data_IF_812214564777
#
_entry.id   IF_812214564777
#
_cell.length_a   1.000
_cell.length_b   1.000
_cell.length_c   1.000
_cell.angle_alpha   90.00
_cell.angle_beta   90.00
_cell.angle_gamma   90.00
#
_symmetry.space_group_name_H-M   'P 1'
#
loop_
_entity.id
_entity.type
_entity.pdbx_description
1 polymer ?
#
# COMPACT_ATOMS: atom_id res chain seq x y z
N UNK A 1 20.44 -8.37 3.54
CA UNK A 1 21.62 -8.58 2.24
C UNK A 1 21.06 -7.74 1.30
N UNK A 2 19.70 -7.98 0.59
CA UNK A 2 18.88 -6.87 -0.37
C UNK A 2 18.44 -5.28 -0.34
N UNK A 3 19.12 -4.93 1.37
CA UNK A 3 18.97 -3.30 1.24
C UNK A 3 20.18 -2.57 2.00
N UNK A 4 21.25 -3.90 2.46
CA UNK A 4 22.13 -3.15 3.55
C UNK A 4 23.53 -3.09 2.61
N UNK A 5 23.58 -4.17 1.59
CA UNK A 5 24.82 -3.91 0.43
C UNK A 5 24.86 -2.49 -0.44
N UNK A 6 25.86 -2.48 -0.90
CA UNK A 6 26.29 -1.31 -1.66
C UNK A 6 26.16 -1.90 -3.58
N UNK A 7 25.95 -3.08 -3.50
CA UNK A 7 26.34 -3.44 -4.61
C UNK A 7 24.73 -4.02 -5.17
N UNK A 8 24.44 -4.24 -6.58
CA UNK A 8 23.26 -5.08 -6.75
C UNK A 8 22.73 -6.37 -6.16
N UNK A 9 21.72 -6.80 -5.75
CA UNK A 9 21.51 -8.14 -5.68
C UNK A 9 21.62 -8.91 -6.97
N UNK A 10 22.11 -10.11 -6.94
CA UNK A 10 21.96 -10.86 -8.33
C UNK A 10 20.50 -11.28 -9.03
N UNK A 11 20.36 -11.41 -9.79
CA UNK A 11 19.42 -12.07 -10.65
C UNK A 11 18.34 -13.12 -9.58
N UNK A 12 17.28 -13.37 -10.32
CA UNK A 12 16.53 -14.35 -9.70
C UNK A 12 17.02 -15.41 -11.10
N UNK A 13 18.15 -16.24 -10.54
CA UNK A 13 18.83 -17.27 -11.25
C UNK A 13 17.57 -18.46 -10.44
N UNK A 14 17.35 -19.42 -11.64
CA UNK A 14 17.50 -21.35 -11.25
C UNK A 14 15.65 -21.47 -11.30
N UNK A 15 14.89 -20.40 -11.87
CA UNK A 15 13.35 -20.65 -11.64
C UNK A 15 12.78 -20.42 -13.28
N UNK A 16 12.36 -21.66 -13.89
CA UNK A 16 11.73 -21.27 -14.95
C UNK A 16 10.66 -20.47 -14.56
N UNK A 17 11.17 -19.28 -15.30
CA UNK A 17 10.04 -17.96 -15.11
C UNK A 17 9.26 -18.32 -16.31
N UNK A 18 7.85 -18.37 -16.12
CA UNK A 18 6.52 -18.60 -17.55
C UNK A 18 6.69 -17.34 -18.30
N UNK A 19 6.59 -16.98 -19.33
CA UNK A 19 6.71 -16.03 -20.15
C UNK A 19 5.63 -15.22 -19.63
N UNK A 20 6.01 -13.94 -19.19
CA UNK A 20 4.66 -12.49 -19.09
C UNK A 20 3.81 -12.63 -19.91
N UNK A 21 3.05 -12.76 -19.74
CA UNK A 21 1.74 -12.21 -20.61
C UNK A 21 1.38 -11.30 -20.30
N UNK A 22 1.86 -10.01 -21.20
CA UNK A 22 1.06 -8.64 -21.53
C UNK A 22 -0.33 -8.44 -22.05
N UNK A 23 -0.74 -9.50 -22.11
CA UNK A 23 -2.04 -9.64 -23.99
C UNK A 23 -3.22 -9.29 -22.60
N UNK A 24 -3.48 -8.10 -22.90
CA UNK A 24 -5.13 -7.44 -22.54
C UNK A 24 -4.23 -6.36 -21.21
N UNK A 25 -3.32 -6.44 -21.28
CA UNK A 25 -2.76 -4.94 -19.85
C UNK A 25 -2.52 -3.54 -20.85
N UNK A 26 -3.75 -2.89 -20.54
CA UNK A 26 -3.39 -1.60 -21.08
C UNK A 26 -1.98 -0.69 -20.08
N UNK A 27 -0.38 -0.98 -20.83
CA UNK A 27 0.54 -0.28 -20.54
C UNK A 27 1.05 -0.17 -21.45
N UNK A 28 1.67 1.04 -21.53
CA UNK A 28 2.86 1.89 -21.84
C UNK A 28 4.13 1.58 -21.79
N UNK A 29 5.05 1.42 -22.69
CA UNK A 29 6.54 0.78 -22.63
C UNK A 29 7.32 0.90 -21.78
N UNK A 30 7.16 2.25 -21.11
CA UNK A 30 8.00 2.17 -19.80
C UNK A 30 7.47 1.23 -18.65
N UNK A 31 6.45 1.40 -18.47
CA UNK A 31 5.55 0.33 -17.61
C UNK A 31 5.80 -1.24 -17.42
N UNK A 32 5.76 -1.32 -18.61
CA UNK A 32 6.34 -3.12 -19.28
C UNK A 32 7.44 -2.85 -19.28
N UNK A 33 8.45 -1.82 -19.61
CA UNK A 33 9.82 -2.50 -19.07
C UNK A 33 10.01 -2.87 -17.24
N UNK A 34 9.30 -1.47 -17.10
CA UNK A 34 9.53 -1.79 -15.24
C UNK A 34 8.81 -2.94 -14.72
N UNK A 35 7.82 -3.50 -15.25
CA UNK A 35 7.47 -5.15 -14.87
C UNK A 35 8.46 -6.02 -15.52
N UNK A 36 8.84 -6.50 -16.43
CA UNK A 36 9.76 -7.17 -16.86
C UNK A 36 11.24 -6.88 -16.28
N UNK A 37 11.35 -6.37 -16.45
CA UNK A 37 12.88 -5.75 -14.84
C UNK A 37 12.48 -6.86 -13.74
N UNK A 38 11.27 -5.89 -12.99
CA UNK A 38 11.02 -6.22 -11.55
C UNK A 38 10.61 -7.73 -11.81
N UNK A 39 10.74 -9.13 -12.52
CA UNK A 39 9.79 -10.05 -12.57
C UNK A 39 11.54 -10.97 -12.60
N UNK A 40 12.43 -10.10 -12.98
CA UNK A 40 13.88 -10.79 -12.81
C UNK A 40 14.38 -10.56 -11.91
N UNK A 41 14.60 -9.33 -11.49
CA UNK A 41 15.24 -8.72 -10.24
C UNK A 41 14.79 -8.83 -8.86
N UNK A 42 15.83 -9.34 -8.33
CA UNK A 42 15.94 -9.42 -6.62
C UNK A 42 15.29 -8.45 -5.71
N UNK A 43 15.79 -6.83 -6.86
CA UNK A 43 15.52 -5.69 -5.60
C UNK A 43 15.58 -4.42 -7.10
N UNK A 44 14.10 -4.21 -7.33
CA UNK A 44 13.51 -3.48 -8.54
C UNK A 44 13.00 -1.75 -7.36
N UNK A 45 13.66 -1.33 -8.18
CA UNK A 45 13.54 0.74 -7.78
C UNK A 45 12.61 1.26 -9.47
N UNK A 46 11.42 1.29 -8.72
CA UNK A 46 10.65 2.05 -9.84
C UNK A 46 9.99 3.74 -9.14
N UNK A 47 10.68 4.21 -10.30
CA UNK A 47 10.07 6.36 -10.53
C UNK A 47 9.04 6.40 -11.35
N UNK A 48 8.00 6.78 -10.19
CA UNK A 48 7.10 6.43 -11.06
C UNK A 48 6.55 8.75 -10.90
N UNK A 49 7.17 9.17 -11.94
CA UNK A 49 7.10 10.84 -11.78
C UNK A 49 5.42 10.88 -11.72
N UNK A 50 4.28 12.35 -11.07
CA UNK A 50 3.20 12.46 -11.33
C UNK A 50 2.34 12.06 -12.63
N UNK A 51 1.22 11.00 -11.97
CA UNK A 51 0.48 10.90 -13.23
C UNK A 51 1.10 10.01 -14.11
N UNK A 52 2.07 9.06 -13.82
CA UNK A 52 2.81 7.94 -14.75
C UNK A 52 2.30 6.99 -14.25
N UNK A 53 1.01 6.77 -13.72
CA UNK A 53 0.08 5.34 -13.35
C UNK A 53 1.14 4.73 -12.20
N UNK A 54 1.67 4.84 -11.26
CA UNK A 54 2.87 4.12 -10.32
C UNK A 54 2.01 2.84 -9.94
N UNK A 55 0.55 3.23 -8.96
CA UNK A 55 -0.31 2.06 -8.42
C UNK A 55 -0.76 1.20 -9.67
N UNK A 56 -1.03 1.45 -10.56
CA UNK A 56 -1.49 0.56 -11.96
C UNK A 56 -0.17 -0.03 -12.56
N UNK A 57 1.20 0.34 -12.23
CA UNK A 57 1.99 -0.34 -12.82
C UNK A 57 2.69 -1.54 -11.30
N UNK A 58 2.35 -1.22 -10.21
CA UNK A 58 2.27 -1.99 -8.90
C UNK A 58 1.18 -2.90 -9.21
N UNK A 59 -0.16 -2.60 -9.42
CA UNK A 59 -1.04 -3.65 -9.63
C UNK A 59 -0.70 -4.88 -10.94
N UNK A 60 -0.48 -4.20 -11.53
CA UNK A 60 -0.24 -5.27 -12.91
C UNK A 60 0.99 -6.22 -12.70
N UNK A 61 2.35 -5.52 -12.15
CA UNK A 61 3.18 -6.08 -11.62
C UNK A 61 2.52 -7.84 -10.79
N UNK A 62 2.29 -7.45 -9.42
CA UNK A 62 1.46 -8.06 -8.57
C UNK A 62 1.13 -9.31 -9.19
N UNK A 63 -0.18 -8.63 -10.06
CA UNK A 63 -0.77 -9.90 -11.06
C UNK A 63 0.02 -10.73 -11.75
N UNK A 64 1.00 -10.14 -12.75
CA UNK A 64 2.01 -11.02 -13.10
C UNK A 64 2.36 -12.06 -12.41
N UNK A 65 3.05 -11.18 -11.45
CA UNK A 65 3.78 -12.50 -10.40
C UNK A 65 3.05 -13.75 -9.97
N UNK A 66 1.76 -13.52 -9.47
CA UNK A 66 0.74 -14.84 -9.28
C UNK A 66 0.63 -15.32 -10.38
N UNK A 67 -0.03 -14.51 -11.43
CA UNK A 67 0.17 -15.35 -12.80
C UNK A 67 1.25 -16.51 -13.02
N UNK A 68 2.40 -15.94 -12.40
CA UNK A 68 3.80 -17.12 -12.58
C UNK A 68 3.95 -17.73 -11.44
N UNK A 69 2.96 -17.86 -11.01
CA UNK A 69 2.65 -18.74 -9.15
C UNK A 69 2.83 -18.09 -8.21
N UNK A 70 4.22 -17.11 -7.81
CA UNK A 70 4.88 -16.65 -6.86
C UNK A 70 4.13 -15.96 -5.75
N UNK A 71 2.92 -16.44 -5.58
CA UNK A 71 2.45 -15.62 -4.35
C UNK A 71 2.76 -16.74 -3.11
N UNK A 72 2.11 -16.72 -1.58
CA UNK A 72 1.81 -15.13 -1.59
C UNK A 72 2.41 -13.99 -1.43
N UNK A 73 2.36 -12.71 -1.63
CA UNK A 73 2.90 -11.66 -1.95
C UNK A 73 2.16 -10.35 -0.78
N UNK A 74 3.29 -9.71 0.26
CA UNK A 74 3.30 -8.54 0.84
C UNK A 74 3.15 -7.37 0.18
N UNK A 75 2.11 -7.02 -0.06
CA UNK A 75 1.56 -5.27 -0.62
C UNK A 75 1.73 -3.93 0.61
N UNK A 76 2.68 -3.34 0.51
CA UNK A 76 2.16 -2.40 1.76
C UNK A 76 2.37 -1.48 1.04
N UNK A 77 1.93 -0.12 2.04
CA UNK A 77 2.14 1.09 1.86
C UNK A 77 2.44 2.35 2.96
N UNK A 78 2.82 3.47 2.70
CA UNK A 78 2.77 4.04 4.44
C UNK A 78 1.83 4.52 4.78
N UNK A 79 0.34 5.23 3.91
CA UNK A 79 -1.14 5.66 4.06
C UNK A 79 -2.00 4.54 4.26
N UNK A 80 -2.86 4.27 4.42
CA UNK A 80 -4.67 3.71 4.33
C UNK A 80 -4.88 3.93 2.96
N UNK A 81 -5.19 5.05 2.30
CA UNK A 81 -5.28 5.15 1.04
C UNK A 81 -4.38 4.72 -0.27
N UNK A 82 -3.58 4.23 0.06
CA UNK A 82 -2.59 4.05 -0.94
C UNK A 82 -2.43 2.55 -0.36
N UNK A 83 -2.95 1.87 0.21
CA UNK A 83 -3.26 0.47 0.55
C UNK A 83 -4.53 0.51 -0.29
N UNK A 84 -5.47 1.20 0.44
CA UNK A 84 -6.65 0.92 -0.19
C UNK A 84 -7.28 0.93 -2.03
N UNK A 85 -5.95 2.33 -2.33
CA UNK A 85 -5.82 2.27 -3.88
C UNK A 85 -4.92 0.99 -4.71
N UNK A 86 -3.92 -0.05 -3.89
CA UNK A 86 -3.70 -0.81 -4.43
C UNK A 86 -4.69 -2.26 -4.32
N UNK A 87 -5.18 -2.01 -3.09
CA UNK A 87 -5.95 -3.53 -2.52
C UNK A 87 -7.38 -3.10 -4.27
N UNK A 88 -8.08 -2.37 -4.23
CA UNK A 88 -8.83 -1.87 -5.62
C UNK A 88 -8.86 -2.56 -6.51
N UNK A 89 -7.61 -1.90 -7.12
CA UNK A 89 -6.74 -2.31 -8.56
C UNK A 89 -6.86 -4.08 -8.42
N UNK A 90 -6.22 -4.34 -7.53
CA UNK A 90 -6.08 -6.04 -7.05
C UNK A 90 -7.62 -6.41 -7.69
N UNK A 91 -8.29 -6.28 -6.94
CA UNK A 91 -10.09 -6.58 -6.66
C UNK A 91 -10.53 -6.65 -8.10
N UNK A 92 -9.91 -5.35 -9.19
CA UNK A 92 -10.88 -5.22 -10.52
C UNK A 92 -10.19 -6.05 -11.59
N UNK A 93 -8.63 -6.14 -10.73
CA UNK A 93 -7.88 -7.43 -11.46
C UNK A 93 -8.44 -8.51 -11.85
N UNK A 94 -8.91 -9.33 -10.58
CA UNK A 94 -10.12 -10.60 -10.18
C UNK A 94 -8.58 -11.63 -9.78
N UNK A 95 -8.29 -10.51 -8.70
CA UNK A 95 -6.67 -10.91 -7.29
C UNK A 95 -7.37 -11.51 -6.20
N UNK A 96 -7.51 -12.41 -5.93
CA UNK A 96 -7.57 -12.72 -4.55
C UNK A 96 -6.71 -11.70 -3.63
N UNK A 97 -7.18 -10.93 -2.80
CA UNK A 97 -6.16 -9.93 -2.20
C UNK A 97 -7.01 -10.02 -0.84
N UNK A 98 -6.62 -9.52 0.41
CA UNK A 98 -6.93 -9.37 1.20
C UNK A 98 -6.71 -7.86 2.09
N UNK A 99 -7.08 -7.29 2.95
CA UNK A 99 -6.91 -6.22 3.44
C UNK A 99 -6.89 -6.00 4.78
N UNK A 100 -5.43 -6.22 5.22
CA UNK A 100 -5.03 -6.04 7.03
C UNK A 100 -4.74 -4.54 7.75
N UNK A 101 -5.57 -4.65 8.25
CA UNK A 101 -5.73 -3.17 8.93
C UNK A 101 -7.15 -3.22 9.62
N UNK A 102 -7.08 -2.07 10.59
CA UNK A 102 -8.33 -1.98 11.06
C UNK A 102 -9.30 -1.33 10.07
N UNK A 103 -10.10 -2.06 10.39
CA UNK A 103 -11.82 -1.87 9.59
C UNK A 103 -12.11 -0.29 9.53
N UNK A 104 -12.01 0.58 10.24
CA UNK A 104 -12.82 1.63 10.29
C UNK A 104 -11.96 2.71 9.53
N UNK A 105 -10.51 2.31 9.09
CA UNK A 105 -9.59 3.13 8.42
C UNK A 105 -9.76 2.76 6.94
N UNK A 106 -10.61 1.61 6.95
CA UNK A 106 -10.63 1.71 5.10
C UNK A 106 -11.73 1.68 4.37
N UNK A 107 -11.44 2.34 2.98
CA UNK A 107 -13.02 2.73 2.51
C UNK A 107 -14.20 1.76 2.11
N UNK A 108 -14.93 1.93 2.81
CA UNK A 108 -16.32 1.73 2.68
C UNK A 108 -16.82 0.80 1.35
N UNK A 109 -16.55 0.64 0.26
CA UNK A 109 -16.16 0.17 -0.90
C UNK A 109 -15.35 -1.51 -0.76
N UNK A 110 -14.59 -1.47 -0.06
CA UNK A 110 -13.48 -2.30 -0.30
C UNK A 110 -13.56 -3.08 1.58
N UNK A 111 -14.58 -2.61 2.36
CA UNK A 111 -14.69 -3.54 3.84
C UNK A 111 -14.77 -4.60 3.84
N UNK A 112 -15.83 -5.40 2.97
CA UNK A 112 -15.45 -6.71 2.43
C UNK A 112 -14.47 -7.67 1.96
N UNK A 113 -13.06 -6.68 1.61
CA UNK A 113 -11.91 -7.17 1.04
C UNK A 113 -11.42 -7.18 2.65
N UNK A 114 -11.61 -7.06 3.47
CA UNK A 114 -10.50 -7.03 5.28
C UNK A 114 -10.73 -8.15 5.70
N UNK A 115 -9.33 -8.46 6.31
CA UNK A 115 -9.83 -9.62 6.83
C UNK A 115 -10.46 -10.39 7.89
N UNK A 116 -10.78 -9.17 8.46
CA UNK A 116 -12.12 -9.05 9.77
C UNK A 116 -13.06 -9.47 9.33
N UNK A 117 -13.86 -9.26 7.87
CA UNK A 117 -15.22 -9.59 7.36
C UNK A 117 -14.72 -10.82 6.77
N UNK A 118 -13.97 -11.50 5.95
CA UNK A 118 -13.66 -12.52 5.50
C UNK A 118 -13.79 -13.54 6.88
N UNK A 119 -13.15 -13.23 8.01
CA UNK A 119 -13.16 -14.15 9.37
C UNK A 119 -14.40 -13.94 9.94
N UNK A 120 -15.11 -12.53 9.29
CA UNK A 120 -16.92 -12.85 10.24
C UNK A 120 -17.46 -13.56 9.17
N UNK A 121 -17.29 -13.77 8.08
CA UNK A 121 -18.37 -14.21 7.14
C UNK A 121 -17.89 -15.18 6.88
N UNK A 122 -17.11 -16.34 7.33
CA UNK A 122 -16.71 -17.46 6.99
C UNK A 122 -17.28 -18.63 7.81
N UNK A 123 -17.50 -19.85 7.23
CA UNK A 123 -18.77 -20.33 7.33
C UNK A 123 -18.59 -21.42 8.40
N UNK A 124 -17.04 -21.26 9.13
CA UNK A 124 -16.84 -21.98 10.60
C UNK A 124 -17.44 -21.10 11.62
N UNK A 125 -17.84 -19.81 11.23
CA UNK A 125 -18.63 -18.59 12.39
C UNK A 125 -19.92 -19.37 13.11
N UNK A 126 -20.39 -19.68 12.29
CA UNK A 126 -21.52 -20.41 13.50
C UNK A 126 -20.89 -21.35 14.31
N UNK A 127 -19.96 -22.30 14.05
CA UNK A 127 -19.53 -22.89 15.40
C UNK A 127 -19.18 -21.95 16.78
N UNK A 128 -18.47 -21.01 15.84
CA UNK A 128 -17.99 -19.92 17.21
C UNK A 128 -19.21 -19.11 17.61
N UNK A 129 -20.21 -19.18 17.16
CA UNK A 129 -21.24 -18.10 17.70
C UNK A 129 -22.29 -19.43 18.69
N UNK A 130 -22.01 -20.49 18.37
CA UNK A 130 -22.73 -21.68 18.70
C UNK A 130 -22.02 -21.99 20.25
N UNK A 131 -20.62 -22.13 20.23
CA UNK A 131 -20.10 -22.23 21.52
C UNK A 131 -20.26 -20.65 22.22
N UNK A 132 -20.21 -19.83 22.18
CA UNK A 132 -20.14 -18.49 22.63
C UNK A 132 -22.00 -18.31 23.43
N UNK A 133 -22.72 -18.71 22.83
CA UNK A 133 -24.31 -18.96 23.44
C UNK A 133 -23.60 -20.15 24.10
N UNK A 134 -23.42 -21.14 24.21
CA UNK A 134 -23.19 -22.74 25.33
C UNK A 134 -22.41 -21.47 26.71
N UNK A 135 -21.66 -20.55 26.23
CA UNK A 135 -20.85 -20.16 27.62
C UNK A 135 -21.69 -19.04 27.77
N UNK A 136 -22.50 -18.24 27.32
CA UNK A 136 -23.36 -17.55 27.94
C UNK A 136 -24.38 -17.60 28.49
N UNK A 137 -24.66 -18.76 28.06
CA UNK A 137 -25.67 -19.98 28.67
C UNK A 137 -25.31 -20.63 30.10
N UNK A 138 -24.09 -21.26 30.46
CA UNK A 138 -23.10 -21.33 31.54
C UNK A 138 -22.95 -20.06 32.16
N UNK A 139 -22.64 -19.27 32.10
CA UNK A 139 -22.34 -17.78 32.67
C UNK A 139 -23.79 -17.91 33.26
N UNK A 140 -24.73 -17.29 32.89
CA UNK A 140 -25.63 -17.09 33.54
C UNK A 140 -26.06 -17.98 34.15
N UNK A 141 -25.91 -18.80 34.41
CA UNK A 141 -26.21 -19.66 35.83
C UNK A 141 -25.52 -19.70 36.97
N UNK A 142 -23.91 -19.17 36.62
CA UNK A 142 -23.03 -19.08 37.49
C UNK A 142 -23.23 -18.67 39.11
N UNK A 143 -24.04 -17.92 39.42
CA UNK A 143 -24.79 -17.20 40.50
C UNK A 143 -24.72 -18.26 41.28
N UNK A 144 -26.07 -19.14 40.62
CA UNK A 144 -26.74 -19.97 41.23
C UNK A 144 -26.40 -21.12 41.91
N UNK A 145 -24.99 -21.22 41.21
CA UNK A 145 -24.25 -22.76 41.43
C UNK A 145 -22.69 -22.68 42.75
N UNK A 146 -22.87 -23.66 43.22
CA UNK A 146 -21.92 -23.62 44.56
C UNK A 146 -21.27 -24.60 44.45
N UNK A 147 -20.05 -24.33 45.60
CA UNK A 147 -18.66 -25.88 45.40
C UNK A 147 -17.94 -25.81 44.33
N UNK A 148 -18.71 -27.39 44.58
CA UNK A 148 -18.07 -28.25 42.91
C UNK A 148 -18.37 -27.94 42.39
N UNK A 149 -19.75 -27.59 41.80
CA UNK A 149 -20.42 -27.27 40.73
C UNK A 149 -20.15 -26.11 39.91
N UNK A 150 -20.02 -25.13 40.80
CA UNK A 150 -19.38 -23.66 40.19
C UNK A 150 -17.42 -23.88 39.62
N UNK A 151 -17.39 -24.94 40.23
CA UNK A 151 -15.67 -24.90 39.77
C UNK A 151 -15.52 -25.79 38.25
N UNK A 152 -16.56 -26.18 38.49
CA UNK A 152 -17.00 -27.13 37.31
C UNK A 152 -17.63 -26.26 35.79
N UNK A 153 -18.06 -25.51 35.95
CA UNK A 153 -18.85 -24.50 35.54
C UNK A 153 -17.81 -22.96 35.10
N UNK A 154 -16.93 -23.16 36.03
CA UNK A 154 -15.80 -22.16 35.12
C UNK A 154 -14.68 -23.03 34.21
N UNK A 155 -14.22 -24.18 34.66
CA UNK A 155 -13.38 -25.43 33.49
C UNK A 155 -14.28 -25.24 32.40
N UNK A 156 -15.49 -25.73 32.71
CA UNK A 156 -16.68 -25.18 30.59
C UNK A 156 -16.17 -24.16 30.48
N UNK A 157 -16.32 -23.16 30.68
CA UNK A 157 -16.06 -21.65 30.32
C UNK A 157 -14.69 -21.44 29.67
N UNK A 158 -13.53 -21.96 30.59
CA UNK A 158 -12.50 -21.63 30.42
C UNK A 158 -12.25 -22.42 28.96
N UNK A 159 -12.37 -23.69 29.13
CA UNK A 159 -12.41 -24.84 28.02
C UNK A 159 -12.77 -24.36 26.63
N UNK A 160 -14.37 -23.55 26.56
CA UNK A 160 -15.14 -23.03 25.45
C UNK A 160 -14.23 -21.50 24.98
N UNK A 161 -13.78 -21.02 25.96
CA UNK A 161 -13.20 -19.87 25.83
C UNK A 161 -11.58 -20.60 24.45
N UNK A 162 -11.08 -21.19 25.27
CA UNK A 162 -9.49 -21.91 24.44
C UNK A 162 -10.28 -22.00 23.07
N UNK A 163 -11.39 -23.01 23.13
CA UNK A 163 -11.72 -23.60 21.89
C UNK A 163 -12.25 -22.68 20.46
N UNK A 164 -12.75 -21.69 21.30
CA UNK A 164 -13.19 -20.03 20.10
C UNK A 164 -11.72 -19.52 20.05
N UNK A 165 -10.72 -19.25 21.08
CA UNK A 165 -9.54 -19.10 20.11
C UNK A 165 -8.49 -19.57 19.15
N UNK A 166 -9.05 -21.23 19.56
CA UNK A 166 -8.42 -21.91 18.16
C UNK A 166 -9.13 -22.02 17.08
N UNK A 167 -10.61 -21.81 16.96
CA UNK A 167 -11.02 -21.60 15.68
C UNK A 167 -11.10 -20.49 15.03
N UNK A 168 -11.03 -19.36 16.10
CA UNK A 168 -10.67 -18.09 15.08
C UNK A 168 -9.18 -17.58 15.04
N UNK A 169 -8.19 -18.44 15.12
CA UNK A 169 -6.90 -18.67 15.03
C UNK A 169 -7.21 -19.79 13.36
N UNK A 170 -7.78 -20.81 13.43
CA UNK A 170 -7.75 -21.77 12.45
C UNK A 170 -8.81 -20.92 11.06
N UNK A 171 -10.11 -19.97 11.38
CA UNK A 171 -10.40 -19.11 10.73
C UNK A 171 -9.60 -18.22 9.93
N UNK A 172 -8.78 -17.60 10.66
CA UNK A 172 -7.75 -16.40 10.60
C UNK A 172 -7.06 -17.05 8.94
N UNK A 173 -6.29 -18.24 9.73
CA UNK A 173 -5.36 -18.87 8.86
C UNK A 173 -5.60 -19.41 7.91
N UNK A 174 -6.77 -19.79 7.75
CA UNK A 174 -7.70 -20.38 6.30
C UNK A 174 -7.62 -19.13 5.39
N UNK A 175 -8.64 -17.80 5.71
CA UNK A 175 -8.62 -16.65 4.89
C UNK A 175 -7.25 -16.68 4.93
N UNK A 176 -6.23 -15.94 5.24
CA UNK A 176 -4.66 -15.78 5.10
C UNK A 176 -4.13 -16.59 3.94
N UNK A 177 -4.27 -18.13 4.17
CA UNK A 177 -3.62 -18.87 3.27
C UNK A 177 -4.87 -18.82 2.18
N UNK A 178 -5.81 -18.69 1.85
CA UNK A 178 -6.34 -18.44 0.21
C UNK A 178 -6.11 -17.40 -0.22
N UNK A 179 -5.71 -16.15 0.49
CA UNK A 179 -4.99 -14.82 0.17
C UNK A 179 -3.59 -14.69 -0.77
N UNK A 180 -3.58 -14.60 -2.40
CA UNK A 180 -2.55 -14.42 -2.82
C UNK A 180 -2.03 -13.10 -2.79
N UNK A 181 -2.55 -12.00 -2.75
CA UNK A 181 -2.09 -10.91 -1.88
C UNK A 181 -2.41 -10.48 -0.64
N UNK A 182 -1.47 -9.94 0.60
CA UNK A 182 -2.05 -9.42 1.94
C UNK A 182 -1.42 -7.90 1.23
N UNK A 183 -2.74 -7.33 1.67
CA UNK A 183 -2.55 -5.62 1.34
C UNK A 183 -2.76 -5.17 2.72
N UNK A 184 -1.52 -4.10 3.20
CA UNK A 184 -1.30 -3.75 4.72
C UNK A 184 -0.67 -2.15 4.41
N UNK A 185 -0.67 -1.41 5.45
CA UNK A 185 0.12 -0.42 5.92
C UNK A 185 1.39 -0.77 6.31
N UNK A 186 2.76 -0.32 5.92
CA UNK A 186 4.16 -0.98 6.38
C UNK A 186 3.97 -1.27 8.22
N UNK A 187 3.70 -0.41 9.05
CA UNK A 187 3.66 -0.40 9.75
C UNK A 187 2.83 -1.57 10.39
N UNK A 188 1.50 -1.76 10.02
CA UNK A 188 0.32 -2.97 9.78
C UNK A 188 1.27 -4.34 9.78
N UNK A 189 1.99 -4.81 8.75
CA UNK A 189 2.70 -5.59 8.71
C UNK A 189 3.76 -6.39 9.53
N UNK A 190 4.40 -5.67 10.88
CA UNK A 190 4.58 -5.86 11.78
C UNK A 190 3.75 -6.62 12.90
N UNK A 191 2.26 -6.83 12.84
CA UNK A 191 1.27 -6.66 13.98
C UNK A 191 1.13 -8.63 14.13
N UNK A 192 1.30 -8.96 14.89
CA UNK A 192 0.91 -10.24 15.83
C UNK A 192 0.58 -11.03 15.08
N UNK A 193 -0.91 -11.15 14.46
CA UNK A 193 -1.57 -11.96 13.97
C UNK A 193 -1.01 -12.15 12.53
N UNK A 194 -0.02 -11.37 12.03
CA UNK A 194 0.16 -12.00 10.93
C UNK A 194 2.39 -12.44 11.11
N UNK A 195 2.53 -12.31 11.96
CA UNK A 195 4.30 -12.00 12.81
C UNK A 195 4.69 -13.46 12.34
N UNK A 196 3.72 -14.56 12.95
CA UNK A 196 4.73 -15.92 12.30
C UNK A 196 5.11 -16.40 10.32
N UNK A 197 3.91 -15.03 9.63
CA UNK A 197 3.87 -15.70 7.83
C UNK A 197 5.14 -14.90 7.60
N UNK A 198 5.94 -15.27 6.92
CA UNK A 198 6.72 -15.21 5.79
C UNK A 198 6.39 -15.05 4.44
N UNK A 199 6.50 -13.60 3.64
CA UNK A 199 6.51 -13.44 2.07
C UNK A 199 7.58 -13.89 1.35
N UNK A 200 8.24 -14.24 0.65
CA UNK A 200 9.41 -13.86 -0.19
C UNK A 200 9.41 -12.64 -1.21
N UNK A 201 8.43 -12.46 -1.44
CA UNK A 201 8.03 -10.92 -2.12
C UNK A 201 7.30 -10.06 -1.70
N UNK A 202 7.95 -9.37 -1.35
CA UNK A 202 7.46 -7.55 -1.07
C UNK A 202 7.05 -6.06 -1.93
N UNK A 203 6.32 -6.20 -2.02
CA UNK A 203 6.17 -4.48 -2.84
C UNK A 203 6.02 -3.70 -1.88
N UNK A 204 6.18 -2.12 -1.98
CA UNK A 204 5.88 -1.18 -1.44
C UNK A 204 5.42 -0.20 -2.10
N UNK A 205 4.13 0.35 -2.00
CA UNK A 205 4.02 1.54 -2.76
C UNK A 205 4.14 3.03 -2.19
N UNK A 206 4.26 4.07 -2.88
CA UNK A 206 4.94 5.27 -2.06
C UNK A 206 6.18 5.17 -1.31
N UNK A 207 6.58 4.32 -1.51
CA UNK A 207 7.83 4.20 -0.81
C UNK A 207 8.89 4.62 -0.06
N UNK A 208 8.93 6.58 -1.28
CA UNK A 208 9.71 7.79 -0.60
C UNK A 208 8.49 8.53 0.31
N UNK A 209 7.63 7.87 0.56
CA UNK A 209 6.82 8.95 1.82
C UNK A 209 6.90 7.78 3.24
N UNK A 210 7.60 6.77 3.27
CA UNK A 210 8.05 6.07 3.88
C UNK A 210 9.55 6.36 4.91
N UNK A 211 9.77 6.79 5.99
CA UNK A 211 10.42 6.87 6.75
C UNK A 211 11.75 4.77 6.50
N UNK A 212 12.65 4.73 6.57
CA UNK A 212 13.23 3.77 6.39
C UNK A 212 12.92 2.64 7.71
N UNK A 213 12.92 3.17 8.81
CA UNK A 213 12.45 2.00 9.83
C UNK A 213 11.09 1.82 9.42
N UNK A 214 9.99 2.17 9.15
CA UNK A 214 9.00 1.67 8.84
C UNK A 214 8.83 0.60 7.29
N UNK A 215 9.77 1.30 6.29
CA UNK A 215 9.59 0.13 5.46
C UNK A 215 10.51 -1.03 5.70
N UNK A 216 11.74 -0.95 6.48
CA UNK A 216 12.30 -2.25 6.69
C UNK A 216 10.91 -2.99 7.34
N UNK A 217 9.96 -2.67 8.33
CA UNK A 217 9.02 -3.96 8.77
C UNK A 217 8.63 -4.70 7.72
N UNK A 218 7.81 -4.52 6.42
CA UNK A 218 7.42 -5.60 5.69
C UNK A 218 9.04 -6.41 5.25
N UNK A 219 9.96 -5.81 5.15
CA UNK A 219 10.99 -6.21 4.50
C UNK A 219 11.49 -7.24 5.40
N UNK A 220 11.42 -7.24 6.56
CA UNK A 220 12.13 -8.37 7.63
C UNK A 220 11.18 -9.51 7.38
N UNK A 221 9.75 -9.73 7.14
CA UNK A 221 8.88 -10.75 6.93
C UNK A 221 9.20 -11.96 6.14
N UNK A 222 10.94 -12.33 5.49
CA UNK A 222 11.05 -13.28 4.66
C UNK A 222 11.47 -12.60 3.12
N UNK A 223 11.46 -11.01 3.07
CA UNK A 223 11.77 -10.68 1.51
C UNK A 223 12.99 -11.07 0.81
N UNK A 224 13.15 -11.85 -0.12
CA UNK A 224 13.76 -12.54 -0.59
C UNK A 224 13.97 -11.54 -2.24
N UNK A 225 12.35 -11.14 -2.33
CA UNK A 225 12.39 -10.18 -3.94
C UNK A 225 11.66 -8.85 -2.92
N UNK A 226 12.41 -7.66 -3.45
CA UNK A 226 12.00 -6.51 -3.07
C UNK A 226 11.32 -5.53 -3.82
N UNK A 227 10.46 -4.66 -4.41
CA UNK A 227 10.52 -4.01 -4.89
C UNK A 227 9.71 -2.67 -4.87
N UNK A 228 10.34 -1.42 -5.04
CA UNK A 228 9.66 -0.12 -4.08
C UNK A 228 9.60 0.74 -5.39
N UNK A 229 8.46 1.09 -5.21
CA UNK A 229 7.54 2.04 -6.38
C UNK A 229 7.14 3.60 -5.53
N UNK A 230 7.68 4.16 -6.05
CA UNK A 230 7.73 5.85 -5.10
C UNK A 230 8.36 6.82 -6.41
N UNK A 231 8.48 7.96 -5.88
CA UNK A 231 9.07 9.13 -6.60
C UNK A 231 9.90 10.11 -5.61
N UNK A 232 11.34 10.08 -5.91
CA UNK A 232 12.28 10.87 -4.63
C UNK A 232 12.19 12.38 -5.02
N UNK A 233 11.56 13.22 -6.10
CA UNK A 233 11.24 14.29 -6.72
C UNK A 233 10.23 14.83 -6.20
N UNK A 234 9.38 13.76 -5.25
CA UNK A 234 7.77 14.18 -4.64
C UNK A 234 8.70 14.61 -3.38
N UNK A 235 7.49 14.76 -2.25
CA UNK A 235 7.07 14.92 -0.87
C UNK A 235 8.31 13.99 -0.17
N UNK A 236 8.73 13.95 0.89
CA UNK A 236 9.73 12.98 1.67
C UNK A 236 8.54 12.82 2.52
N UNK A 237 9.29 11.78 3.39
CA UNK A 237 8.14 11.73 4.76
C UNK A 237 8.28 12.59 5.53
N UNK A 238 6.88 12.31 6.49
CA UNK A 238 7.13 14.12 7.25
C UNK A 238 7.04 13.14 8.41
N UNK A 239 8.38 14.39 8.74
CA UNK A 239 8.83 13.90 10.08
C UNK A 239 8.77 15.29 10.81
N UNK A 240 8.30 15.24 12.25
CA UNK A 240 7.73 16.53 12.97
C UNK A 240 8.78 16.52 13.92
N UNK A 241 9.70 15.95 14.30
CA UNK A 241 10.94 16.03 15.26
C UNK A 241 11.90 16.56 14.20
N UNK A 242 12.40 18.21 14.36
CA UNK A 242 13.53 18.88 13.70
C UNK A 242 14.70 17.98 14.35
N UNK A 243 15.26 17.31 15.38
CA UNK A 243 16.44 16.69 15.80
C UNK A 243 16.61 15.18 14.83
N UNK A 244 15.05 14.81 14.66
CA UNK A 244 15.01 13.76 13.83
C UNK A 244 15.43 13.64 13.03
N UNK A 245 14.85 14.70 12.17
CA UNK A 245 14.98 15.12 10.69
C UNK A 245 16.60 15.34 10.21
N UNK A 246 17.24 15.80 11.06
CA UNK A 246 18.55 16.68 10.57
C UNK A 246 19.43 14.87 11.38
N UNK A 247 18.91 14.28 12.23
CA UNK A 247 19.74 13.08 12.50
C UNK A 247 19.24 11.99 10.60
N UNK A 248 18.52 12.32 9.60
CA UNK A 248 18.51 11.50 8.13
C UNK A 248 16.93 10.60 8.40
N UNK A 249 16.21 10.87 9.29
CA UNK A 249 14.68 10.19 9.24
C UNK A 249 13.90 10.31 8.50
N UNK A 250 13.96 11.72 7.63
CA UNK A 250 13.56 12.15 6.84
C UNK A 250 13.81 11.48 5.08
N UNK A 251 15.01 10.87 5.50
CA UNK A 251 15.96 10.11 4.22
C UNK A 251 14.89 8.77 3.62
N UNK A 252 13.94 8.63 2.98
CA UNK A 252 13.68 6.76 2.78
C UNK A 252 14.41 6.12 1.91
N UNK A 253 14.12 4.83 2.33
CA UNK A 253 15.34 3.72 1.88
C UNK A 253 15.62 3.96 0.69
N UNK A 254 14.46 4.40 -0.48
CA UNK A 254 14.54 4.40 -1.86
C UNK A 254 15.77 5.52 -2.08
N UNK A 255 15.56 6.24 -1.83
CA UNK A 255 16.69 7.40 -1.67
C UNK A 255 17.82 6.87 -1.31
N UNK A 256 18.05 6.60 0.18
CA UNK A 256 19.39 5.82 0.06
C UNK A 256 19.52 5.22 -0.78
N UNK A 257 19.18 4.26 -1.45
CA UNK A 257 19.34 3.11 -1.97
C UNK A 257 19.87 3.65 -3.59
N UNK A 258 19.34 4.74 -4.28
CA UNK A 258 19.52 5.46 -5.27
C UNK A 258 20.73 6.08 -4.94
N UNK A 259 21.53 6.53 -3.97
CA UNK A 259 22.68 7.64 -3.70
C UNK A 259 23.59 6.53 -3.34
N UNK A 260 23.25 5.03 -3.31
CA UNK A 260 24.25 4.08 -3.21
C UNK A 260 24.35 3.52 -4.59
N UNK A 261 24.36 3.91 -5.97
CA UNK A 261 24.08 3.44 -6.95
C UNK A 261 23.24 2.15 -7.74
N UNK A 262 22.29 2.02 -7.08
CA UNK A 262 21.37 1.43 -7.48
C UNK A 262 19.92 1.92 -8.51
N UNK A 263 20.30 1.58 -9.55
CA UNK A 263 19.08 2.43 -10.34
C UNK A 263 17.52 2.03 -10.38
N UNK A 264 16.93 3.35 -10.57
CA UNK A 264 15.49 2.93 -10.49
C UNK A 264 15.02 3.23 -12.11
N UNK A 265 13.89 2.35 -12.43
CA UNK A 265 13.70 2.52 -13.54
C UNK A 265 12.17 3.47 -13.66
N UNK A 266 12.61 4.82 -14.59
CA UNK A 266 11.49 5.70 -14.53
C UNK A 266 10.40 5.76 -15.72
N UNK A 267 9.55 5.96 -14.97
CA UNK A 267 8.08 5.93 -15.76
C UNK A 267 8.14 6.96 -16.64
N UNK A 268 7.84 7.24 -17.88
CA UNK A 268 7.92 8.16 -18.70
C UNK A 268 6.81 8.68 -18.95
N UNK A 269 5.36 7.83 -19.26
CA UNK A 269 4.52 8.71 -19.94
C UNK A 269 3.45 8.88 -18.77
N UNK A 270 2.87 10.43 -18.88
CA UNK A 270 2.03 11.31 -17.78
C UNK A 270 0.61 10.91 -18.57
N UNK A 271 -0.51 10.48 -17.73
CA UNK A 271 -2.02 10.53 -18.23
C UNK A 271 -2.64 11.28 -17.05
N UNK A 272 -2.37 12.61 -16.42
CA UNK A 272 -2.99 13.47 -15.45
C UNK A 272 -2.89 15.08 -16.36
N UNK A 273 -1.78 15.34 -16.31
CA UNK A 273 -1.76 16.86 -16.66
C UNK A 273 -2.04 17.27 -18.21
N UNK A 274 -2.64 18.01 -18.07
CA UNK A 274 -2.55 18.98 -19.42
C UNK A 274 -1.02 19.01 -20.03
N UNK A 275 -0.77 18.64 -21.12
CA UNK A 275 0.40 19.18 -21.62
C UNK A 275 1.59 20.06 -21.22
N UNK A 276 0.67 21.47 -21.13
CA UNK A 276 1.58 22.57 -20.80
C UNK A 276 1.75 22.70 -19.42
N UNK A 277 0.67 22.22 -18.42
CA UNK A 277 1.53 21.99 -16.96
C UNK A 277 2.57 20.89 -17.04
N UNK A 278 2.90 19.92 -17.29
CA UNK A 278 4.28 18.76 -17.56
C UNK A 278 5.37 19.48 -17.63
N UNK A 279 5.33 20.63 -18.74
CA UNK A 279 6.04 21.20 -19.10
C UNK A 279 7.04 21.35 -18.11
N UNK A 280 7.07 22.10 -17.23
CA UNK A 280 7.37 22.94 -16.26
C UNK A 280 8.29 21.52 -15.32
N UNK A 281 7.49 20.70 -15.02
CA UNK A 281 7.97 19.24 -13.91
C UNK A 281 8.91 18.16 -14.79
N UNK A 282 8.61 18.33 -16.21
CA UNK A 282 9.81 17.77 -16.96
C UNK A 282 10.82 18.12 -17.09
N UNK A 283 11.11 19.33 -17.67
CA UNK A 283 12.71 20.89 -17.40
C UNK A 283 12.75 20.35 -16.15
N UNK A 284 12.43 21.04 -14.88
CA UNK A 284 13.06 21.18 -13.80
C UNK A 284 13.32 19.62 -12.54
N UNK A 285 12.56 18.62 -12.79
CA UNK A 285 13.12 17.55 -12.05
C UNK A 285 13.41 16.01 -12.61
N UNK A 286 12.76 15.68 -13.92
CA UNK A 286 12.56 14.85 -14.71
C UNK A 286 13.58 15.26 -16.16
N UNK A 287 14.06 15.61 -16.05
CA UNK A 287 15.24 15.84 -16.97
C UNK A 287 14.87 15.74 -18.25
N UNK A 288 13.53 16.47 -18.92
CA UNK A 288 12.30 16.91 -20.06
C UNK A 288 12.22 14.96 -20.43
N UNK A 289 12.66 14.02 -19.59
CA UNK A 289 11.83 13.06 -20.05
C UNK A 289 10.44 12.40 -19.65
N UNK A 290 9.52 13.12 -19.13
CA UNK A 290 8.20 13.00 -19.17
C UNK A 290 7.19 13.35 -20.68
N UNK A 291 6.77 12.33 -21.58
CA UNK A 291 6.18 11.93 -22.46
C UNK A 291 4.70 12.27 -21.83
N UNK A 292 3.73 12.96 -22.79
CA UNK A 292 2.22 12.84 -22.44
C UNK A 292 1.63 11.40 -23.42
N UNK A 293 0.46 11.39 -22.50
CA UNK A 293 -0.31 9.98 -22.59
C UNK A 293 -1.39 10.58 -22.99
N UNK A 294 -1.83 11.88 -22.58
CA UNK A 294 -3.02 12.40 -22.84
C UNK A 294 -2.90 13.51 -24.06
N UNK A 295 -4.00 14.30 -24.54
CA UNK A 295 -3.85 15.13 -25.20
C UNK A 295 -4.62 16.82 -24.77
N UNK A 296 -4.28 17.75 -24.90
CA UNK A 296 -5.17 18.94 -24.66
C UNK A 296 -6.29 18.72 -25.09
N UNK A 297 -7.04 18.59 -25.49
CA UNK A 297 -8.63 17.78 -25.83
C UNK A 297 -8.86 17.05 -24.78
N UNK A 298 -8.46 16.06 -24.27
CA UNK A 298 -8.92 15.44 -23.16
C UNK A 298 -8.59 15.83 -21.75
N UNK A 299 -7.97 16.78 -21.69
CA UNK A 299 -7.07 17.61 -20.35
C UNK A 299 -7.84 18.91 -20.34
N UNK A 300 -8.63 19.60 -21.15
CA UNK A 300 -9.51 21.09 -21.32
C UNK A 300 -9.29 21.88 -19.93
N UNK A 301 -8.88 23.17 -20.03
CA UNK A 301 -8.86 23.94 -18.98
C UNK A 301 -10.28 24.00 -17.89
N UNK A 302 -10.65 24.16 -16.34
CA UNK A 302 -11.84 24.25 -15.95
C UNK A 302 -12.84 25.44 -16.61
N UNK A 303 -13.96 25.07 -16.41
CA UNK A 303 -14.87 26.02 -16.84
C UNK A 303 -15.22 27.45 -15.73
N UNK A 304 -15.49 28.56 -16.23
CA UNK A 304 -15.64 29.07 -15.15
C UNK A 304 -14.68 30.34 -14.88
N UNK A 305 -13.29 30.21 -15.26
CA UNK A 305 -12.41 30.64 -15.08
C UNK A 305 -11.82 31.53 -16.27
N UNK A 306 -11.38 32.84 -15.98
CA UNK A 306 -10.56 34.06 -17.05
C UNK A 306 -9.35 33.23 -17.30
N UNK A 307 -9.29 32.32 -18.36
CA UNK A 307 -8.03 31.91 -18.76
C UNK A 307 -7.42 33.22 -19.42
N UNK A 308 -6.38 33.75 -19.58
CA UNK A 308 -5.28 34.29 -20.43
C UNK A 308 -5.48 33.68 -21.89
N UNK A 309 -5.18 31.91 -21.39
CA UNK A 309 -4.68 31.87 -23.19
C UNK A 309 -5.21 30.28 -22.55
N UNK A 310 -6.20 29.84 -23.12
CA UNK A 310 -7.13 28.74 -22.97
C UNK A 310 -6.41 27.77 -24.19
N UNK A 311 -5.43 27.69 -24.81
CA UNK A 311 -4.29 26.33 -24.78
C UNK A 311 -3.42 26.31 -23.90
N UNK A 312 -2.97 27.13 -22.85
CA UNK A 312 -2.36 26.86 -21.90
C UNK A 312 -3.08 27.38 -20.34
N UNK A 313 -3.52 26.06 -19.73
CA UNK A 313 -4.29 26.31 -18.69
C UNK A 313 -3.22 26.48 -17.51
N UNK A 314 -2.31 27.88 -17.66
CA UNK A 314 -1.67 28.10 -16.85
C UNK A 314 -1.96 29.84 -16.46
N UNK A 315 -2.23 30.60 -15.00
CA UNK A 315 -2.36 31.46 -14.39
C UNK A 315 -1.61 32.29 -13.55
N UNK A 316 -1.35 32.92 -13.20
CA UNK A 316 -0.97 33.37 -11.84
C UNK A 316 -2.00 34.64 -12.07
N UNK A 317 -2.28 33.79 -10.65
CA UNK A 317 -3.41 34.98 -9.92
C UNK A 317 -2.87 35.72 -8.52
N UNK A 318 -2.41 36.81 -8.69
CA UNK A 318 -1.77 37.93 -7.26
C UNK A 318 -2.66 37.98 -6.27
N UNK A 319 -2.52 37.26 -5.31
CA UNK A 319 -3.64 37.54 -4.06
C UNK A 319 -2.91 38.13 -2.83
N UNK A 320 -3.37 39.36 -2.74
CA UNK A 320 -2.97 40.57 -1.40
C UNK A 320 -3.53 40.79 -0.41
N UNK A 321 -3.58 39.58 0.36
CA UNK A 321 -4.25 39.04 2.00
C UNK A 321 -3.31 38.81 2.85
N UNK A 322 -3.36 39.15 3.94
CA UNK A 322 -2.90 38.54 5.39
C UNK A 322 -2.67 37.26 5.56
N UNK A 323 -2.69 36.61 5.85
CA UNK A 323 -2.39 35.05 6.14
C UNK A 323 -2.80 34.96 7.73
N UNK A 324 -4.03 34.47 8.25
CA UNK A 324 -4.94 34.32 9.02
C UNK A 324 -4.04 32.58 9.97
N UNK A 325 -3.43 32.48 10.89
CA UNK A 325 -3.33 31.50 11.61
C UNK A 325 -4.50 30.86 12.29
N UNK A 326 -4.87 29.57 11.77
CA UNK A 326 -5.91 29.33 12.75
C UNK A 326 -5.31 28.76 14.33
N UNK A 327 -6.29 29.22 15.25
CA UNK A 327 -5.91 28.92 17.04
C UNK A 327 -5.35 27.56 17.35
N UNK A 328 -5.13 26.11 16.43
CA UNK A 328 -4.76 25.13 16.66
C UNK A 328 -3.31 25.15 15.69
N UNK A 329 -2.83 26.25 15.36
CA UNK A 329 -1.63 26.50 14.81
C UNK A 329 -1.29 24.92 13.86
N UNK A 330 -1.84 25.03 13.40
CA UNK A 330 -1.78 23.56 12.35
C UNK A 330 -2.27 24.20 10.30
N UNK A 331 -2.72 25.23 10.13
CA UNK A 331 -3.19 25.84 9.16
C UNK A 331 -3.34 26.96 9.02
N UNK A 332 -2.94 27.57 7.80
CA UNK A 332 -2.78 29.32 7.79
C UNK A 332 -4.30 29.22 6.58
N UNK A 333 -5.30 30.73 6.34
CA UNK A 333 -6.07 30.58 5.71
C UNK A 333 -5.89 32.07 5.07
N UNK A 334 -5.97 32.28 4.09
CA UNK A 334 -5.85 34.08 3.43
C UNK A 334 -7.36 34.13 2.72
N UNK A 335 -8.38 35.05 3.18
CA UNK A 335 -9.89 34.73 2.60
C UNK A 335 -9.64 35.63 1.42
N UNK A 336 -8.46 36.18 0.84
CA UNK A 336 -8.71 36.62 -0.26
C UNK A 336 -8.06 35.00 -1.54
N UNK A 337 -7.46 34.58 -0.89
CA UNK A 337 -7.41 33.24 -1.78
C UNK A 337 -8.36 32.31 -1.41
N UNK A 338 -9.60 32.52 -1.02
CA UNK A 338 -10.92 31.63 -0.71
C UNK A 338 -12.00 32.15 -1.77
N UNK A 339 -11.40 33.56 -2.09
CA UNK A 339 -12.96 34.30 -2.91
C UNK A 339 -12.56 33.85 -3.99
#
# INVERSE_FOLDING_TARGET
>A
DLVTSAQRPPEIHGQKIRPLNTKGMTLDDSQRDAIETAVKQRLTMIQGPPGTGKTHTAVHLLKALIEMGRGPILACAESNVAVDNLLEGLLELGVKAVRFGRPVKVRESLREATLDAKVSSHPKQDEINFIREETEGIRSKLHDLKGKDRGMAHKDINKNYREIRELEQRITDDVLSGAEVLCSTNIGAGHFTIAKRKFSIVLIDEATQATEPSALVPIVKGARQLILVGDHRQLPPTVTSRRAEEGGLNIPLFERLLSNGIPAHMLTTQYRMHPTIREFPSARFYENRLEDGCTSSQRPPVAGFLWPDWDKPVSFVPVHGSEIEEEAGSSRSNMDEAA
#
